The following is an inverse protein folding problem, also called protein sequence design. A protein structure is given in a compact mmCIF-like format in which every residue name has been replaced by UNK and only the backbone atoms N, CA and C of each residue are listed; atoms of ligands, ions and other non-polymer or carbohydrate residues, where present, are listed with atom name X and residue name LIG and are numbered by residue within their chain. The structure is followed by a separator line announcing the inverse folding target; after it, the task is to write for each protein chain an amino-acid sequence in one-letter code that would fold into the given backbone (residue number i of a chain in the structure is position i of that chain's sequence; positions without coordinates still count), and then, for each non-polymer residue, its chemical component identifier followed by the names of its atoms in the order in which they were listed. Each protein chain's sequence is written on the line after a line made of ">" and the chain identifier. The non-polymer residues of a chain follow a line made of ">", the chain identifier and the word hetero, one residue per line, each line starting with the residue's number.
data_IF_818553766249
#
_entry.id   IF_818553766249
#
_cell.length_a   1.000
_cell.length_b   1.000
_cell.length_c   1.000
_cell.angle_alpha   90.00
_cell.angle_beta   90.00
_cell.angle_gamma   90.00
#
_symmetry.space_group_name_H-M   'P 1'
#
loop_
_entity.id
_entity.type
_entity.pdbx_description
1 polymer ?
#
# COMPACT_ATOMS: atom_id res chain seq x y z
N UNK A 1 4.45 25.13 -48.68
CA UNK A 1 4.97 23.92 -49.14
C UNK A 1 5.28 22.54 -48.27
N UNK A 2 6.08 23.20 -47.17
CA UNK A 2 6.12 22.38 -45.81
C UNK A 2 5.00 21.46 -45.24
N UNK A 3 3.48 21.74 -45.26
CA UNK A 3 2.81 21.60 -44.68
C UNK A 3 2.08 20.30 -45.30
N UNK A 4 2.12 20.61 -46.35
CA UNK A 4 1.44 19.28 -47.66
C UNK A 4 1.90 18.04 -47.80
N UNK A 5 4.07 17.82 -47.02
CA UNK A 5 4.69 17.18 -47.09
C UNK A 5 4.07 16.43 -45.87
N UNK A 6 4.04 16.77 -44.72
CA UNK A 6 3.75 15.91 -43.37
C UNK A 6 1.93 14.95 -43.47
N UNK A 7 1.50 16.25 -44.13
CA UNK A 7 0.13 15.09 -44.52
C UNK A 7 0.31 13.99 -45.10
N UNK A 8 1.03 13.98 -46.40
CA UNK A 8 1.14 12.89 -47.19
C UNK A 8 2.37 11.53 -46.73
N UNK A 9 3.17 11.80 -45.76
CA UNK A 9 3.89 11.05 -45.07
C UNK A 9 3.55 10.42 -44.01
N UNK A 10 2.59 11.27 -43.23
CA UNK A 10 1.72 10.73 -41.71
C UNK A 10 1.54 9.69 -41.93
N UNK A 11 0.41 9.27 -43.02
CA UNK A 11 -0.14 8.14 -43.41
C UNK A 11 0.78 6.46 -43.45
N UNK A 12 1.63 7.08 -43.89
CA UNK A 12 2.85 6.12 -44.25
C UNK A 12 3.99 5.85 -42.91
N UNK A 13 3.92 6.64 -42.07
CA UNK A 13 4.93 6.36 -40.86
C UNK A 13 3.83 5.42 -39.93
N UNK A 14 2.74 5.56 -39.86
CA UNK A 14 1.65 4.82 -38.89
C UNK A 14 1.54 3.59 -39.79
N UNK A 15 1.58 3.41 -40.85
CA UNK A 15 1.30 1.90 -41.70
C UNK A 15 2.91 1.46 -41.31
N UNK A 16 3.80 1.81 -40.87
CA UNK A 16 4.96 1.04 -40.88
C UNK A 16 5.50 0.41 -39.02
N UNK A 17 5.08 0.96 -38.15
CA UNK A 17 4.91 0.91 -36.65
C UNK A 17 3.36 -0.13 -36.77
N UNK A 18 3.81 -1.06 -36.85
CA UNK A 18 2.63 -2.24 -36.79
C UNK A 18 3.01 -2.79 -35.42
N UNK A 19 4.32 -2.93 -34.82
CA UNK A 19 4.96 -3.15 -34.07
C UNK A 19 4.14 -3.05 -32.49
N UNK A 20 4.60 -1.86 -32.23
CA UNK A 20 4.14 -0.41 -31.20
C UNK A 20 2.92 0.17 -31.25
N UNK A 21 2.60 0.27 -32.38
CA UNK A 21 1.32 0.96 -32.43
C UNK A 21 0.09 0.10 -32.69
N UNK A 22 0.33 -1.21 -32.70
CA UNK A 22 -1.36 -2.04 -33.59
C UNK A 22 -1.58 -2.38 -31.96
N UNK A 23 -0.52 -3.00 -30.79
CA UNK A 23 -1.63 -3.39 -29.43
C UNK A 23 -1.73 -2.33 -28.52
N UNK A 24 -1.55 -1.46 -28.74
CA UNK A 24 -2.41 -0.33 -27.82
C UNK A 24 -3.18 0.42 -28.63
N UNK A 25 -3.97 0.36 -30.17
CA UNK A 25 -4.79 0.65 -30.49
C UNK A 25 -5.88 -0.22 -30.76
N UNK A 26 -5.52 -1.94 -30.72
CA UNK A 26 -5.89 -2.82 -30.18
C UNK A 26 -7.26 -2.80 -28.91
N UNK A 27 -8.51 -2.82 -29.25
CA UNK A 27 -9.05 -3.81 -28.21
C UNK A 27 -8.63 -5.00 -27.99
N UNK A 28 -8.52 -5.47 -26.62
CA UNK A 28 -8.15 -6.63 -26.46
C UNK A 28 -9.15 -7.45 -26.95
N UNK A 29 -8.85 -8.49 -27.78
CA UNK A 29 -9.69 -8.95 -28.98
C UNK A 29 -10.16 -9.90 -28.08
N UNK A 30 -9.56 -10.46 -27.19
CA UNK A 30 -9.72 -11.32 -26.10
C UNK A 30 -10.40 -11.04 -24.95
N UNK A 31 -11.46 -11.74 -24.42
CA UNK A 31 -12.27 -11.65 -22.93
C UNK A 31 -11.55 -11.81 -22.04
N UNK A 32 -10.55 -12.82 -21.93
CA UNK A 32 -9.30 -12.82 -20.78
C UNK A 32 -8.64 -11.77 -21.13
N UNK A 33 -7.80 -11.17 -21.93
CA UNK A 33 -7.10 -10.08 -21.83
C UNK A 33 -8.12 -9.04 -21.76
N UNK A 34 -8.86 -8.81 -22.18
CA UNK A 34 -10.10 -7.45 -21.52
C UNK A 34 -10.35 -7.57 -20.04
N UNK A 35 -10.34 -8.98 -19.27
CA UNK A 35 -10.37 -8.96 -17.77
C UNK A 35 -9.67 -8.67 -17.75
N UNK A 36 -8.02 -9.02 -17.74
CA UNK A 36 -6.96 -8.46 -17.36
C UNK A 36 -6.52 -7.03 -17.06
N UNK A 37 -7.03 -6.61 -18.22
CA UNK A 37 -6.87 -4.94 -18.53
C UNK A 37 -8.17 -3.92 -17.58
N UNK A 38 -9.00 -4.66 -16.96
CA UNK A 38 -9.95 -4.04 -16.24
C UNK A 38 -9.53 -4.47 -14.97
N UNK A 39 -8.80 -5.20 -14.52
CA UNK A 39 -8.74 -5.50 -12.77
C UNK A 39 -7.39 -4.69 -12.74
N UNK A 40 -6.33 -4.35 -13.80
CA UNK A 40 -5.34 -2.79 -13.43
C UNK A 40 -6.04 -2.14 -13.40
N UNK A 41 -7.31 -1.53 -14.22
CA UNK A 41 -7.82 -0.03 -13.95
C UNK A 41 -8.95 0.05 -12.89
N UNK A 42 -9.29 -1.11 -12.76
CA UNK A 42 -10.16 -1.34 -10.98
C UNK A 42 -9.29 -1.20 -9.57
N UNK A 43 -7.77 -2.00 -10.02
CA UNK A 43 -6.80 -1.93 -8.96
C UNK A 43 -6.44 -0.42 -8.80
N UNK A 44 -6.23 -0.02 -10.34
CA UNK A 44 -5.59 1.57 -9.80
C UNK A 44 -6.65 2.87 -9.51
N UNK A 45 -7.66 2.50 -9.74
CA UNK A 45 -8.88 3.33 -9.38
C UNK A 45 -9.10 2.97 -7.50
N UNK A 46 -8.77 2.04 -7.13
CA UNK A 46 -8.80 1.27 -5.80
C UNK A 46 -7.17 1.98 -4.84
N UNK A 47 -6.28 1.96 -5.09
CA UNK A 47 -5.08 2.25 -5.01
C UNK A 47 -4.71 3.42 -4.48
N UNK A 48 -5.40 4.34 -5.16
CA UNK A 48 -5.45 6.16 -5.03
C UNK A 48 -5.23 6.45 -3.51
N UNK A 49 -5.62 5.23 -2.62
CA UNK A 49 -5.90 6.28 -1.20
C UNK A 49 -5.02 5.46 -0.19
N UNK A 50 -4.35 5.57 0.24
CA UNK A 50 -3.86 5.47 1.48
C UNK A 50 -4.87 4.66 2.84
N UNK A 51 -5.84 4.92 2.77
CA UNK A 51 -7.24 4.31 3.16
C UNK A 51 -7.65 3.05 2.94
N UNK A 52 -8.03 2.59 4.35
CA UNK A 52 -8.81 0.97 3.56
C UNK A 52 -9.70 0.73 2.59
N UNK A 53 -9.94 0.52 1.87
CA UNK A 53 -10.70 0.43 0.62
C UNK A 53 -11.86 0.16 1.06
N UNK A 54 -13.12 0.59 0.62
CA UNK A 54 -14.45 -0.18 1.61
C UNK A 54 -14.53 -0.22 2.47
N UNK A 55 -13.93 0.66 3.65
CA UNK A 55 -14.16 -0.01 4.92
C UNK A 55 -15.16 -0.52 5.72
N UNK A 56 -15.90 -1.69 5.85
CA UNK A 56 -16.61 -0.96 6.92
C UNK A 56 -17.18 -1.17 8.04
N UNK A 57 -17.96 -0.55 8.84
CA UNK A 57 -17.80 -0.32 10.23
C UNK A 57 -17.16 -1.73 10.79
N UNK A 58 -17.62 -2.85 10.56
CA UNK A 58 -17.17 -4.03 10.93
C UNK A 58 -15.71 -4.20 11.28
N UNK A 59 -14.87 -3.72 10.30
CA UNK A 59 -13.50 -4.23 9.55
C UNK A 59 -12.68 -3.20 10.43
N UNK A 60 -13.33 -1.67 10.55
CA UNK A 60 -12.58 -0.42 11.52
C UNK A 60 -12.86 -0.97 13.05
N UNK A 61 -13.62 -2.18 13.39
CA UNK A 61 -13.73 -2.10 14.95
C UNK A 61 -12.77 -3.56 14.98
N UNK A 62 -12.99 -4.78 14.38
CA UNK A 62 -11.78 -5.57 14.01
C UNK A 62 -10.75 -4.79 14.45
N UNK A 63 -10.30 -3.98 13.43
CA UNK A 63 -8.89 -3.41 13.53
C UNK A 63 -9.02 -3.04 14.71
N UNK A 64 -9.76 -2.00 15.51
CA UNK A 64 -9.54 -1.22 16.77
C UNK A 64 -9.29 -2.60 17.91
N UNK A 65 -9.76 -3.82 17.81
CA UNK A 65 -10.17 -4.63 18.85
C UNK A 65 -8.64 -5.59 19.06
N UNK A 66 -7.96 -5.52 17.60
CA UNK A 66 -6.58 -5.89 17.19
C UNK A 66 -5.28 -5.15 18.18
N UNK A 67 -5.48 -4.00 17.62
CA UNK A 67 -4.80 -2.84 18.17
C UNK A 67 -4.68 -2.89 19.61
N UNK A 68 -5.80 -2.90 20.08
CA UNK A 68 -5.91 -2.94 22.02
C UNK A 68 -5.46 -4.54 22.09
N UNK A 69 -5.49 -5.34 21.62
CA UNK A 69 -4.49 -6.49 22.09
C UNK A 69 -3.35 -7.05 21.95
N UNK A 70 -2.88 -6.08 20.90
CA UNK A 70 -1.16 -5.42 20.57
C UNK A 70 -0.83 -4.76 21.95
N UNK A 71 -1.71 -3.97 22.63
CA UNK A 71 -1.46 -3.13 23.00
C UNK A 71 -1.13 -3.77 24.93
N UNK A 72 -2.07 -4.82 24.60
CA UNK A 72 -2.28 -5.31 26.07
C UNK A 72 -0.76 -6.06 26.27
N UNK A 73 -0.70 -6.89 24.98
CA UNK A 73 0.45 -8.06 24.89
C UNK A 73 1.64 -7.35 25.27
N UNK A 74 1.87 -6.30 24.59
CA UNK A 74 3.37 -5.44 24.56
C UNK A 74 3.45 -4.54 25.52
N UNK A 75 2.44 -4.26 26.48
CA UNK A 75 2.55 -3.70 27.63
C UNK A 75 2.30 -1.48 26.88
N UNK A 76 2.00 -1.59 25.72
CA UNK A 76 1.94 -0.14 25.29
C UNK A 76 0.78 0.59 25.68
N UNK A 77 -0.09 0.39 26.30
CA UNK A 77 -0.99 0.85 26.89
C UNK A 77 -0.41 2.42 27.57
N UNK A 78 -0.90 3.98 27.17
CA UNK A 78 -0.57 4.98 27.03
C UNK A 78 1.05 5.15 27.20
N UNK A 79 2.06 4.65 26.82
CA UNK A 79 3.05 4.38 25.49
C UNK A 79 3.23 5.07 24.51
N UNK A 80 4.21 5.57 24.17
CA UNK A 80 4.56 5.77 22.46
C UNK A 80 5.42 4.76 22.41
N UNK A 81 5.08 3.94 21.34
CA UNK A 81 5.96 2.95 20.84
C UNK A 81 7.12 3.07 19.27
N UNK A 82 6.90 4.40 19.29
CA UNK A 82 7.88 5.07 18.19
C UNK A 82 9.02 5.83 19.02
N UNK A 83 9.20 6.04 20.30
CA UNK A 83 9.80 6.07 21.39
C UNK A 83 10.65 4.82 21.42
N UNK A 84 12.36 5.08 22.18
CA UNK A 84 13.14 3.84 22.56
C UNK A 84 12.29 4.18 24.02
N UNK A 85 12.46 2.71 24.91
CA UNK A 85 12.49 2.71 26.51
C UNK A 85 13.11 3.31 27.17
N UNK A 86 13.35 4.22 28.02
CA UNK A 86 13.63 4.65 29.21
C UNK A 86 13.56 3.29 30.15
N UNK A 87 15.14 3.10 30.98
CA UNK A 87 15.91 2.33 31.41
C UNK A 87 16.05 2.91 32.65
N UNK A 88 15.38 2.67 33.80
CA UNK A 88 15.38 3.00 35.32
C UNK A 88 16.34 1.41 35.95
N UNK A 89 17.20 1.52 36.44
CA UNK A 89 17.84 0.41 37.22
C UNK A 89 18.20 0.87 38.50
N UNK A 90 17.01 0.15 39.54
CA UNK A 90 17.18 0.51 40.52
C UNK A 90 18.27 -0.62 41.57
N UNK A 91 19.13 0.08 42.34
CA UNK A 91 20.06 -1.17 43.10
C UNK A 91 19.32 -2.07 43.92
N UNK A 92 19.69 -3.27 44.21
CA UNK A 92 18.98 -4.56 45.00
C UNK A 92 19.21 -4.09 46.52
N UNK A 93 18.24 -4.07 47.54
CA UNK A 93 18.38 -4.03 48.57
C UNK A 93 19.49 -5.07 49.16
N UNK A 94 20.84 -4.41 50.02
CA UNK A 94 21.42 -5.38 50.28
C UNK A 94 20.83 -5.65 51.76
N UNK A 95 20.39 -6.88 51.95
CA UNK A 95 19.90 -8.17 53.02
C UNK A 95 21.08 -8.25 53.91
N UNK A 96 21.79 -7.06 54.74
CA UNK A 96 22.09 -7.13 56.25
C UNK A 96 21.96 -7.93 57.25
N UNK A 97 22.34 -9.00 57.38
CA UNK A 97 21.80 -10.23 57.93
C UNK A 97 21.83 -9.75 59.53
N UNK A 98 21.07 -8.65 59.91
CA UNK A 98 21.03 -8.39 61.17
C UNK A 98 19.51 -8.65 61.91
N UNK A 99 19.00 -10.16 61.92
CA UNK A 99 17.84 -10.67 62.89
C UNK A 99 17.93 -9.25 64.02
N UNK A 100 16.48 -8.44 64.04
CA UNK A 100 16.22 -7.68 64.86
C UNK A 100 15.48 -8.52 66.18
N UNK A 101 16.42 -9.10 66.85
CA UNK A 101 15.87 -9.96 68.00
C UNK A 101 15.28 -9.40 68.77
#
# INVERSE_FOLDING_TARGET
>A
MLKLRLVINVPKVIRRSFGTNIPVLQKASDPIQQLFIDKIREYKSKSAGGKMIDASPEILKERESELEKIHTQFGSKGRDMTQFPQFQFTDPPVEIGIDNK
#
